data_IF_951197124044
#
_entry.id   IF_951197124044
#
_cell.length_a   1.000
_cell.length_b   1.000
_cell.length_c   1.000
_cell.angle_alpha   90.00
_cell.angle_beta   90.00
_cell.angle_gamma   90.00
#
_symmetry.space_group_name_H-M   'P 1'
#
loop_
_entity.id
_entity.type
_entity.pdbx_description
1 polymer ?
#
# COMPACT_ATOMS: atom_id res chain seq x y z
N UNK A 1 -9.16 14.21 14.29
CA UNK A 1 -8.77 12.40 14.21
C UNK A 1 -8.56 12.11 13.24
N UNK A 2 -7.13 11.17 13.02
CA UNK A 2 -6.13 10.68 11.83
C UNK A 2 -6.80 9.16 12.21
N UNK A 3 -7.94 9.44 10.59
CA UNK A 3 -8.28 7.98 10.43
C UNK A 3 -7.17 7.05 10.29
N UNK A 4 -6.89 5.71 11.00
CA UNK A 4 -6.10 4.77 10.44
C UNK A 4 -6.52 3.98 9.12
N UNK A 5 -5.92 4.65 7.89
CA UNK A 5 -6.39 4.04 6.82
C UNK A 5 -5.23 4.41 5.47
N UNK A 6 -5.10 3.38 5.12
CA UNK A 6 -4.33 3.78 3.67
C UNK A 6 -4.79 4.62 2.72
N UNK A 7 -4.29 5.00 2.46
CA UNK A 7 -4.47 6.46 1.26
C UNK A 7 -3.29 7.01 0.17
N UNK A 8 -3.50 6.95 -1.00
CA UNK A 8 -3.07 7.85 -1.82
C UNK A 8 -1.51 6.93 -2.33
N UNK A 9 -2.44 5.37 -2.58
CA UNK A 9 -1.28 3.92 -3.42
C UNK A 9 -1.45 4.61 -4.31
N UNK A 10 -0.22 3.96 -4.99
CA UNK A 10 0.83 4.54 -6.21
C UNK A 10 1.96 3.01 -6.59
N UNK A 11 1.52 2.78 -7.48
CA UNK A 11 2.02 1.59 -8.31
C UNK A 11 2.98 2.00 -9.02
N UNK A 12 4.62 0.93 -9.14
CA UNK A 12 5.42 1.42 -10.30
C UNK A 12 5.90 0.08 -11.09
N UNK A 13 4.73 -0.50 -11.82
CA UNK A 13 4.95 -1.56 -12.93
C UNK A 13 5.88 -1.55 -14.08
N UNK A 14 5.79 -2.69 -14.78
CA UNK A 14 6.64 -2.54 -16.16
C UNK A 14 6.05 -1.67 -17.05
N UNK A 15 6.16 -1.71 -18.17
CA UNK A 15 5.75 -1.29 -18.95
C UNK A 15 4.61 -2.42 -19.93
N UNK A 16 3.33 -1.80 -19.86
CA UNK A 16 2.11 -2.83 -20.58
C UNK A 16 1.52 -3.74 -18.84
N UNK A 17 2.08 -3.77 -18.20
CA UNK A 17 1.82 -4.27 -16.74
C UNK A 17 0.39 -4.15 -15.90
N UNK A 18 -0.60 -3.15 -16.81
CA UNK A 18 -1.43 -1.95 -16.04
C UNK A 18 -2.82 -3.18 -15.04
N UNK A 19 -2.74 -4.92 -15.53
CA UNK A 19 -3.60 -5.46 -14.90
C UNK A 19 -2.74 -5.52 -13.41
N UNK A 20 -0.94 -5.69 -13.61
CA UNK A 20 -1.03 -5.77 -12.49
C UNK A 20 -0.49 -4.94 -10.99
N UNK A 21 -0.70 -3.71 -11.70
CA UNK A 21 -0.64 -2.33 -10.73
C UNK A 21 -2.14 -2.36 -10.51
N UNK A 22 -2.95 -2.76 -11.16
CA UNK A 22 -4.51 -2.47 -10.41
C UNK A 22 -4.87 -3.67 -9.45
N UNK A 23 -4.13 -4.82 -9.54
CA UNK A 23 -4.10 -5.61 -8.46
C UNK A 23 -3.36 -5.53 -7.24
N UNK A 24 -2.18 -4.93 -7.56
CA UNK A 24 -1.35 -4.08 -6.38
C UNK A 24 -2.19 -2.80 -5.27
N UNK A 25 -3.23 -2.08 -6.22
CA UNK A 25 -3.99 -1.37 -5.84
C UNK A 25 -5.16 -2.56 -5.08
N UNK A 26 -6.00 -3.20 -5.61
CA UNK A 26 -6.75 -3.96 -4.57
C UNK A 26 -6.11 -4.65 -3.56
N UNK A 27 -4.80 -5.77 -3.52
CA UNK A 27 -4.16 -6.10 -2.26
C UNK A 27 -3.95 -5.36 -1.63
N UNK A 28 -3.38 -3.72 -1.74
CA UNK A 28 -3.17 -3.00 -0.61
C UNK A 28 -4.47 -2.17 0.62
N UNK A 29 -5.18 -2.21 -0.68
CA UNK A 29 -6.70 -1.50 -0.32
C UNK A 29 -7.33 -2.44 0.60
N UNK A 30 -7.19 -4.16 0.44
CA UNK A 30 -7.57 -5.11 1.58
C UNK A 30 -7.03 -5.36 2.95
N UNK A 31 -5.60 -4.62 2.86
CA UNK A 31 -5.10 -4.89 4.13
C UNK A 31 -5.12 -4.07 5.75
N UNK A 32 -5.35 -4.70 6.54
CA UNK A 32 -5.61 -4.33 8.00
C UNK A 32 -5.41 -3.03 8.07
N UNK A 33 -6.57 -2.62 9.02
CA UNK A 33 -5.68 -0.87 9.23
C UNK A 33 -4.40 -0.74 9.88
N UNK A 34 -3.64 -0.12 9.48
CA UNK A 34 -2.15 0.07 9.64
C UNK A 34 -2.38 1.09 11.22
N UNK A 35 -1.72 1.19 12.30
CA UNK A 35 -0.99 1.52 13.37
C UNK A 35 -0.37 2.36 12.61
N UNK A 36 -1.03 4.08 13.06
CA UNK A 36 0.22 4.93 12.86
C UNK A 36 1.01 5.31 13.86
N UNK A 37 2.48 5.78 12.86
CA UNK A 37 3.45 5.78 14.03
C UNK A 37 3.35 7.24 15.27
N UNK A 38 4.01 7.46 16.16
CA UNK A 38 3.92 8.20 16.55
C UNK A 38 4.80 9.26 16.82
N UNK A 39 5.23 10.20 16.91
CA UNK A 39 6.16 11.38 16.77
C UNK A 39 6.10 12.10 17.78
N UNK A 40 7.10 12.20 18.87
CA UNK A 40 7.13 13.39 19.85
C UNK A 40 5.46 13.47 20.42
N UNK A 41 5.00 12.44 20.88
CA UNK A 41 3.73 11.73 21.40
C UNK A 41 2.43 11.89 20.66
N UNK A 42 2.22 13.01 18.87
CA UNK A 42 1.45 13.25 18.21
C UNK A 42 1.18 11.93 17.36
N UNK A 43 0.58 11.78 16.62
CA UNK A 43 0.47 10.45 15.50
C UNK A 43 0.53 11.08 14.43
N UNK A 44 1.44 10.87 13.52
CA UNK A 44 2.26 11.33 12.69
C UNK A 44 1.65 10.16 11.20
N UNK A 45 1.61 10.83 9.77
CA UNK A 45 1.94 10.08 8.14
C UNK A 45 3.05 9.14 8.02
N UNK A 46 2.81 7.71 7.80
CA UNK A 46 4.03 7.25 7.13
C UNK A 46 3.71 6.70 5.45
N UNK A 47 5.18 7.04 5.20
CA UNK A 47 5.28 6.18 3.58
C UNK A 47 5.82 5.24 3.56
N UNK A 48 5.05 3.75 3.21
CA UNK A 48 5.80 2.28 3.12
C UNK A 48 5.68 2.35 1.70
N UNK A 49 6.93 1.66 1.33
CA UNK A 49 6.68 0.50 0.12
C UNK A 49 6.59 -0.57 0.16
N UNK A 50 5.69 -1.28 -0.75
CA UNK A 50 5.80 -2.67 -0.76
C UNK A 50 6.07 -3.11 -1.84
N UNK A 51 7.35 -4.30 -2.15
CA UNK A 51 7.71 -4.49 -3.09
C UNK A 51 7.10 -6.00 -3.55
N UNK A 52 6.19 -6.20 -4.78
CA UNK A 52 5.03 -6.95 -4.80
C UNK A 52 5.82 -7.56 -6.33
N UNK A 53 5.68 -9.41 -5.93
CA UNK A 53 6.28 -10.07 -6.71
C UNK A 53 4.92 -10.59 -7.76
N UNK A 54 4.55 -10.87 -8.44
CA UNK A 54 3.42 -11.71 -9.08
C UNK A 54 4.12 -13.04 -9.89
N UNK A 55 3.66 -14.51 -9.48
CA UNK A 55 3.91 -15.64 -9.90
C UNK A 55 2.85 -16.34 -10.09
N UNK A 56 3.02 -17.36 -11.62
CA UNK A 56 1.62 -18.10 -11.54
C UNK A 56 1.98 -19.09 -10.95
N UNK A 57 1.06 -19.79 -9.92
CA UNK A 57 1.40 -21.22 -9.04
C UNK A 57 1.57 -22.15 -10.54
N UNK A 58 2.51 -23.36 -10.07
CA UNK A 58 2.77 -24.34 -10.90
C UNK A 58 1.29 -25.16 -11.20
#
# INVERSE_FOLDING_TARGET
MIKQVVKNIKTLGPDGATILDNEAVRVVAMLPKFKSAKKDGSYTTVKYGFPINFSLEE
#
